data_IF_589318690687
#
_entry.id   IF_589318690687
#
_cell.length_a   1.000
_cell.length_b   1.000
_cell.length_c   1.000
_cell.angle_alpha   90.00
_cell.angle_beta   90.00
_cell.angle_gamma   90.00
#
_symmetry.space_group_name_H-M   'P 1'
#
loop_
_entity.id
_entity.type
_entity.pdbx_description
1 polymer ?
#
# COMPACT_ATOMS: atom_id res chain seq x y z
N UNK A 1 -20.73 9.14 8.58
CA UNK A 1 -19.51 9.93 8.47
C UNK A 1 -18.56 8.86 7.01
N UNK A 2 -17.95 10.15 6.72
CA UNK A 2 -17.29 9.37 5.14
C UNK A 2 -16.16 9.18 5.83
N UNK A 3 -15.48 7.81 5.41
CA UNK A 3 -14.06 7.40 5.44
C UNK A 3 -13.17 8.50 5.65
N UNK A 4 -12.67 9.29 4.63
CA UNK A 4 -11.90 10.39 4.83
C UNK A 4 -12.15 11.33 6.37
N UNK A 5 -13.09 11.27 6.49
CA UNK A 5 -13.57 12.18 8.08
C UNK A 5 -12.90 11.24 8.81
N UNK A 6 -13.30 9.85 8.96
CA UNK A 6 -12.50 8.99 9.93
C UNK A 6 -10.88 9.19 10.01
N UNK A 7 -10.47 8.79 9.09
CA UNK A 7 -8.84 9.41 8.60
C UNK A 7 -8.33 10.25 9.28
N UNK A 8 -9.08 11.37 9.10
CA UNK A 8 -8.67 12.41 9.21
C UNK A 8 -8.83 13.07 11.07
N UNK A 9 -9.89 12.31 11.37
CA UNK A 9 -10.22 12.21 12.80
C UNK A 9 -8.74 11.55 13.80
N UNK A 10 -8.18 10.74 12.96
CA UNK A 10 -7.52 9.59 13.55
C UNK A 10 -5.96 10.22 13.45
N UNK A 11 -5.77 10.94 12.33
CA UNK A 11 -4.21 11.76 11.90
C UNK A 11 -4.43 13.18 13.08
N UNK A 12 -5.30 13.43 13.17
CA UNK A 12 -5.59 15.07 13.88
C UNK A 12 -5.24 14.50 15.70
N UNK A 13 -5.79 13.06 15.91
CA UNK A 13 -5.68 12.74 16.92
C UNK A 13 -4.13 12.73 17.44
N UNK A 14 -3.37 11.56 16.53
CA UNK A 14 -2.02 11.67 16.51
C UNK A 14 -0.94 13.00 17.05
N UNK A 15 -1.80 14.43 15.51
CA UNK A 15 -1.15 15.76 15.56
C UNK A 15 -1.62 15.97 17.33
N UNK A 16 -2.73 16.00 17.79
CA UNK A 16 -3.51 16.56 19.01
C UNK A 16 -1.98 16.27 20.14
N UNK A 17 -1.53 15.19 20.15
CA UNK A 17 -0.65 14.45 21.31
C UNK A 17 0.76 14.70 21.09
N UNK A 18 0.76 15.53 20.10
CA UNK A 18 2.32 16.11 20.00
C UNK A 18 3.24 15.44 18.71
N UNK A 19 2.60 14.93 17.90
CA UNK A 19 3.43 14.26 16.33
C UNK A 19 3.68 15.86 16.08
N UNK A 20 4.54 15.91 15.22
CA UNK A 20 5.10 17.14 14.30
C UNK A 20 4.55 16.63 12.77
N UNK A 21 3.96 15.36 12.24
CA UNK A 21 3.74 14.83 11.30
C UNK A 21 3.14 13.56 11.89
N UNK A 22 2.05 12.76 10.89
CA UNK A 22 1.46 11.91 10.64
C UNK A 22 1.07 12.15 9.41
N UNK A 23 1.08 10.78 8.08
CA UNK A 23 0.53 10.53 7.36
C UNK A 23 0.34 8.34 7.44
N UNK A 24 -0.31 8.69 6.10
CA UNK A 24 -1.04 7.29 5.62
C UNK A 24 -0.67 6.76 4.16
N UNK A 25 -0.29 6.06 4.13
CA UNK A 25 0.43 5.40 2.88
C UNK A 25 -0.64 4.13 1.78
N UNK A 26 -1.46 4.15 1.18
CA UNK A 26 -1.99 2.77 0.74
C UNK A 26 -1.93 2.50 -0.74
N UNK A 27 -1.38 1.80 -0.95
CA UNK A 27 -0.81 1.34 -2.24
C UNK A 27 -1.72 -0.50 -2.83
N UNK A 28 -1.72 -0.40 -3.66
CA UNK A 28 -1.94 -1.08 -4.59
C UNK A 28 -1.50 -1.55 -5.87
N UNK A 29 -0.65 -2.20 -6.13
CA UNK A 29 0.39 -2.55 -7.20
C UNK A 29 0.17 -3.72 -8.02
N UNK A 30 0.55 -4.12 -9.02
CA UNK A 30 0.36 -5.67 -10.22
C UNK A 30 1.76 -5.19 -11.28
N UNK A 31 2.76 -6.33 -11.14
CA UNK A 31 3.80 -6.55 -11.87
C UNK A 31 4.23 -7.71 -12.51
N UNK A 32 4.44 -7.43 -13.71
CA UNK A 32 4.78 -8.73 -14.92
C UNK A 32 5.71 -8.80 -15.43
N UNK A 33 7.01 -9.73 -15.20
CA UNK A 33 8.11 -10.21 -15.76
C UNK A 33 8.26 -11.20 -17.18
N UNK A 34 9.17 -10.83 -17.51
CA UNK A 34 9.38 -12.42 -18.34
C UNK A 34 10.85 -12.20 -18.76
N UNK A 35 11.26 -13.36 -18.45
CA UNK A 35 13.01 -13.74 -19.12
C UNK A 35 13.08 -14.27 -20.39
N UNK A 36 13.55 -14.40 -21.10
CA UNK A 36 13.14 -14.62 -22.66
C UNK A 36 15.38 -14.84 -23.16
N UNK A 37 15.74 -16.07 -22.86
CA UNK A 37 16.82 -16.34 -23.18
C UNK A 37 16.81 -17.69 -24.46
N UNK A 38 18.08 -17.88 -25.30
CA UNK A 38 18.23 -19.29 -26.04
C UNK A 38 17.23 -19.23 -27.06
N UNK A 39 16.73 -18.63 -27.39
CA UNK A 39 15.48 -19.24 -27.92
C UNK A 39 13.67 -19.10 -27.63
N UNK A 40 14.06 -19.33 -25.77
CA UNK A 40 12.62 -19.59 -25.40
C UNK A 40 12.71 -19.17 -24.20
N UNK A 41 11.31 -19.13 -23.89
CA UNK A 41 11.11 -18.25 -22.37
C UNK A 41 10.95 -19.57 -21.14
N UNK A 42 12.47 -18.57 -19.67
CA UNK A 42 12.42 -19.04 -19.46
C UNK A 42 12.08 -18.74 -18.07
N UNK A 43 11.29 -17.92 -18.11
CA UNK A 43 10.67 -17.68 -16.42
C UNK A 43 9.31 -16.50 -16.89
N UNK A 44 8.28 -16.64 -16.58
CA UNK A 44 6.79 -15.65 -16.81
C UNK A 44 6.78 -15.32 -15.25
N UNK A 45 6.38 -14.21 -14.84
CA UNK A 45 5.67 -13.74 -13.22
C UNK A 45 4.78 -13.11 -13.21
N UNK A 46 4.24 -13.02 -12.45
CA UNK A 46 3.03 -12.64 -12.44
C UNK A 46 2.65 -12.01 -10.74
N UNK A 47 2.83 -10.78 -10.42
CA UNK A 47 2.94 -10.26 -8.63
C UNK A 47 2.01 -9.67 -8.61
N UNK A 48 0.70 -9.47 -7.61
CA UNK A 48 0.24 -8.53 -6.55
C UNK A 48 0.23 -8.07 -5.70
N UNK A 49 0.27 -6.53 -5.04
CA UNK A 49 0.60 -6.36 -3.82
C UNK A 49 -0.15 -5.26 -3.54
N UNK A 50 -0.49 -5.62 -2.37
CA UNK A 50 -1.45 -4.52 -1.41
C UNK A 50 -1.00 -4.32 0.17
N UNK A 51 -0.83 -3.23 0.13
CA UNK A 51 -0.11 -2.77 1.24
C UNK A 51 -0.88 -1.04 2.11
N UNK A 52 -0.73 -0.62 3.29
CA UNK A 52 -0.73 0.46 3.68
C UNK A 52 0.09 0.67 4.82
N UNK A 53 1.32 1.80 4.87
CA UNK A 53 1.70 2.54 5.46
C UNK A 53 0.99 3.75 6.40
N UNK A 54 2.03 3.81 7.91
CA UNK A 54 1.81 5.02 8.63
C UNK A 54 2.92 5.55 9.13
N UNK A 55 3.04 6.20 8.67
CA UNK A 55 4.01 7.07 9.39
C UNK A 55 4.44 8.13 10.56
N UNK A 56 4.88 8.51 11.77
CA UNK A 56 4.85 9.47 12.46
C UNK A 56 6.29 9.40 12.86
N UNK A 57 6.29 11.34 12.75
CA UNK A 57 7.01 11.96 12.98
C UNK A 57 7.43 13.32 14.37
N UNK A 58 8.20 13.14 15.69
CA UNK A 58 8.17 13.80 16.57
C UNK A 58 9.42 14.01 16.79
N UNK A 59 9.88 15.65 16.92
CA UNK A 59 10.98 15.99 16.96
C UNK A 59 11.87 15.22 15.58
N UNK A 60 13.16 14.81 16.26
CA UNK A 60 14.13 13.70 15.27
C UNK A 60 13.45 12.34 15.03
N UNK A 61 12.79 11.99 15.95
CA UNK A 61 12.18 10.47 15.87
C UNK A 61 11.01 10.41 14.89
N UNK A 62 11.46 9.30 13.68
CA UNK A 62 10.53 8.77 12.55
C UNK A 62 9.69 7.20 13.41
N UNK A 63 8.79 7.02 13.21
CA UNK A 63 8.59 5.79 13.51
C UNK A 63 7.41 5.32 11.94
N UNK A 64 7.62 4.27 11.66
CA UNK A 64 7.16 3.57 10.13
C UNK A 64 6.29 2.14 11.06
N UNK A 65 5.18 2.31 10.71
CA UNK A 65 4.53 0.41 10.78
C UNK A 65 4.14 0.65 8.91
N UNK A 66 3.82 -0.40 9.26
CA UNK A 66 2.99 -1.26 7.34
C UNK A 66 2.59 -2.32 7.43
N UNK A 67 1.79 -2.87 6.65
CA UNK A 67 1.02 -4.18 7.13
C UNK A 67 0.54 -4.44 5.65
N UNK A 68 0.14 -5.59 5.04
CA UNK A 68 -0.60 -6.10 4.17
C UNK A 68 -2.15 -5.64 4.21
N UNK A 69 -2.89 -5.52 3.01
CA UNK A 69 -4.03 -5.30 2.52
C UNK A 69 -4.10 -3.51 2.72
N UNK A 70 -5.30 -2.79 2.23
CA UNK A 70 -5.76 -1.47 2.09
C UNK A 70 -7.04 -1.16 2.67
N UNK A 71 -7.56 -1.58 3.81
CA UNK A 71 -8.42 -1.69 4.52
C UNK A 71 -8.33 -0.73 5.67
N UNK A 72 -9.58 0.48 6.05
CA UNK A 72 -8.91 1.38 6.96
C UNK A 72 -8.71 0.85 8.38
N UNK A 73 -9.11 -0.70 8.93
CA UNK A 73 -8.82 -1.19 9.95
C UNK A 73 -7.09 -0.97 10.01
N UNK A 74 -6.85 -1.92 9.01
CA UNK A 74 -5.36 -1.93 9.26
C UNK A 74 -4.76 -0.92 8.90
N UNK A 75 -5.49 0.19 8.51
CA UNK A 75 -4.20 1.85 8.68
C UNK A 75 -4.74 2.43 9.46
N UNK A 76 -5.20 2.43 10.46
CA UNK A 76 -5.80 2.64 11.66
C UNK A 76 -4.92 2.22 12.45
N UNK A 77 -4.46 1.03 12.33
CA UNK A 77 -3.65 -0.48 13.60
C UNK A 77 -2.36 0.15 13.52
N UNK A 78 -1.80 0.65 11.71
CA UNK A 78 -0.93 0.87 11.78
C UNK A 78 -0.07 2.34 12.32
N UNK A 79 -1.02 3.54 12.29
CA UNK A 79 -0.91 4.41 12.50
C UNK A 79 -0.79 4.44 14.20
N UNK A 80 -1.60 3.75 14.70
CA UNK A 80 -2.11 3.71 16.34
C UNK A 80 -0.50 3.00 16.86
N UNK A 81 0.25 1.88 16.03
CA UNK A 81 1.47 1.39 16.88
C UNK A 81 2.62 2.33 15.97
N UNK A 82 2.53 3.39 15.07
CA UNK A 82 3.69 4.28 14.48
C UNK A 82 3.43 5.24 16.10
N UNK A 83 2.40 5.83 16.47
CA UNK A 83 2.07 6.74 17.30
C UNK A 83 2.46 5.72 18.69
N UNK A 84 2.48 5.02 18.68
CA UNK A 84 2.72 4.23 20.21
C UNK A 84 4.31 4.19 20.54
N UNK A 85 4.99 3.85 19.68
CA UNK A 85 6.39 3.85 19.08
C UNK A 85 7.42 5.19 19.50
N UNK A 86 5.79 6.08 19.25
CA UNK A 86 6.83 7.27 19.55
C UNK A 86 6.47 7.99 20.46
N UNK A 87 5.56 7.28 21.69
CA UNK A 87 5.38 7.76 23.28
C UNK A 87 4.45 8.38 22.65
N UNK A 88 3.29 8.09 22.23
CA UNK A 88 1.70 9.23 21.68
C UNK A 88 0.85 7.67 21.77
N UNK A 89 -0.52 8.43 22.59
CA UNK A 89 -1.54 7.34 22.75
C UNK A 89 -2.84 7.93 21.54
N UNK A 90 -2.01 7.39 20.48
CA UNK A 90 -3.27 7.81 19.26
C UNK A 90 -4.47 7.32 19.72
N UNK A 91 -5.42 7.64 19.09
CA UNK A 91 -7.10 7.32 19.28
C UNK A 91 -7.72 6.10 18.91
N UNK A 92 -8.31 5.53 19.70
CA UNK A 92 -9.05 4.16 19.64
C UNK A 92 -10.36 4.77 18.65
N UNK A 93 -9.86 5.06 17.08
CA UNK A 93 -11.12 4.78 16.33
C UNK A 93 -11.90 3.30 15.86
N UNK A 94 -12.90 3.25 16.61
CA UNK A 94 -13.67 1.63 16.02
C UNK A 94 -14.09 2.31 14.66
N UNK A 95 -13.75 1.26 13.94
CA UNK A 95 -14.49 1.13 12.42
C UNK A 95 -14.08 0.11 11.95
N UNK A 96 -15.97 -0.51 11.24
CA UNK A 96 -15.42 -1.92 10.42
C UNK A 96 -14.48 -2.21 9.35
N UNK A 97 -13.79 -3.00 8.89
CA UNK A 97 -12.97 -3.07 7.71
C UNK A 97 -13.20 -3.25 6.56
N UNK A 98 -13.38 -1.43 6.30
CA UNK A 98 -13.63 -1.64 4.82
C UNK A 98 -12.68 -0.79 3.99
N UNK A 99 -12.50 -1.32 2.49
CA UNK A 99 -11.69 -1.07 1.62
C UNK A 99 -11.37 0.55 1.22
N UNK A 100 -10.24 0.86 0.97
CA UNK A 100 -9.95 2.26 0.54
C UNK A 100 -9.98 2.45 -0.56
N UNK A 101 -8.94 1.13 -1.47
CA UNK A 101 -8.81 1.22 -2.64
C UNK A 101 -9.80 -0.04 -3.13
N UNK A 102 -10.15 0.40 -4.69
CA UNK A 102 -10.83 -0.90 -5.47
C UNK A 102 -9.65 -1.38 -5.86
N UNK A 103 -9.98 -2.38 -6.31
CA UNK A 103 -8.79 -3.71 -6.96
C UNK A 103 -9.49 -3.69 -8.69
N UNK A 104 -8.45 -3.55 -9.05
CA UNK A 104 -8.98 -3.74 -10.58
C UNK A 104 -9.08 -5.68 -10.88
N UNK A 105 -10.11 -5.60 -11.00
CA UNK A 105 -10.56 -7.28 -11.21
C UNK A 105 -9.68 -8.09 -12.18
N UNK A 106 -10.00 -7.38 -13.48
CA UNK A 106 -8.64 -7.84 -14.52
C UNK A 106 -7.30 -7.70 -13.68
N UNK A 107 -6.80 -8.83 -14.39
CA UNK A 107 -5.28 -8.39 -14.07
C UNK A 107 -4.86 -8.47 -16.06
N UNK A 108 -4.48 -6.69 -16.26
CA UNK A 108 -4.01 -6.53 -17.42
C UNK A 108 -3.41 -7.35 -17.96
N UNK A 109 -3.59 -8.27 -19.07
CA UNK A 109 -2.58 -8.78 -19.57
C UNK A 109 -1.46 -8.42 -20.04
N UNK A 110 -0.25 -8.71 -19.85
CA UNK A 110 0.96 -7.94 -20.29
C UNK A 110 1.15 -7.59 -21.90
N UNK A 111 1.51 -6.32 -21.83
CA UNK A 111 2.04 -6.22 -23.37
C UNK A 111 3.07 -7.18 -24.53
N UNK A 112 1.94 -8.06 -25.42
CA UNK A 112 3.12 -8.78 -26.11
C UNK A 112 3.43 -8.39 -27.22
N UNK A 113 2.88 -7.05 -27.18
CA UNK A 113 3.45 -6.58 -28.78
C UNK A 113 4.74 -6.17 -29.34
N UNK A 114 5.54 -5.75 -27.93
CA UNK A 114 7.28 -5.83 -28.22
C UNK A 114 7.57 -7.13 -29.02
N UNK A 115 6.89 -8.40 -28.68
CA UNK A 115 6.92 -10.10 -29.53
C UNK A 115 6.88 -9.66 -31.09
N UNK A 116 5.68 -9.21 -31.45
CA UNK A 116 5.14 -8.95 -32.80
C UNK A 116 6.05 -8.17 -33.63
N UNK A 117 6.84 -7.26 -33.02
CA UNK A 117 7.68 -6.59 -33.88
C UNK A 117 9.01 -7.01 -34.01
N UNK A 118 9.62 -7.76 -33.16
CA UNK A 118 10.99 -8.31 -32.95
C UNK A 118 11.12 -9.92 -32.61
N UNK A 119 10.18 -10.32 -33.36
CA UNK A 119 10.19 -11.90 -33.60
C UNK A 119 9.80 -12.37 -35.11
N UNK A 120 11.55 -12.51 -35.90
CA UNK A 120 10.98 -13.63 -36.92
C UNK A 120 10.32 -14.73 -36.39
N UNK A 121 8.90 -15.06 -37.41
CA UNK A 121 8.33 -16.13 -36.81
C UNK A 121 9.23 -17.76 -36.98
N UNK A 122 8.93 -17.74 -36.01
CA UNK A 122 8.95 -19.23 -35.55
C UNK A 122 7.31 -20.24 -34.79
N UNK A 123 6.64 -20.24 -35.74
CA UNK A 123 5.40 -21.45 -35.90
C UNK A 123 4.37 -20.81 -34.80
#
# INVERSE_FOLDING_TARGET
MSINAKLGTALKSVKDEGADFADLYFEISSSHSFMYEEGTFEEISSSRMEGVGARVVRGEATSHVHAPGVDIFTGLSCLRKAAANSGLSGAAVHVPSLRIMERDTTLQSPDFSFFRENIIMVC
#
